data_IF_901842658862
#
_entry.id   IF_901842658862
#
_cell.length_a   1.000
_cell.length_b   1.000
_cell.length_c   1.000
_cell.angle_alpha   90.00
_cell.angle_beta   90.00
_cell.angle_gamma   90.00
#
_symmetry.space_group_name_H-M   'P 1'
#
loop_
_entity.id
_entity.type
_entity.pdbx_description
1 polymer ?
#
# COMPACT_ATOMS: atom_id res chain seq x y z
N UNK A 1 3.81 -14.78 -1.01
CA UNK A 1 4.02 -13.58 -2.41
C UNK A 1 5.18 -12.77 -1.49
N UNK A 2 5.87 -12.27 -2.10
CA UNK A 2 6.99 -10.94 -1.83
C UNK A 2 6.24 -9.76 -1.93
N UNK A 3 6.83 -9.02 -0.68
CA UNK A 3 6.55 -7.36 -0.73
C UNK A 3 7.91 -6.73 -0.80
N UNK A 4 7.89 -5.36 -1.44
CA UNK A 4 8.73 -5.11 -1.35
C UNK A 4 8.49 -3.47 -1.80
N UNK A 5 8.96 -2.75 -1.36
CA UNK A 5 8.76 -1.14 -1.78
C UNK A 5 10.07 -0.66 -2.78
N UNK A 6 9.89 -0.24 -3.38
CA UNK A 6 10.13 0.45 -4.72
C UNK A 6 10.38 2.31 -3.75
N UNK A 7 11.91 2.81 -5.11
CA UNK A 7 12.25 3.91 -3.78
C UNK A 7 11.33 5.18 -3.59
N UNK A 8 10.41 4.94 -4.81
CA UNK A 8 9.31 6.44 -4.49
C UNK A 8 8.41 6.09 -2.88
N UNK A 9 8.05 4.40 -2.74
CA UNK A 9 7.75 4.21 -1.48
C UNK A 9 8.33 4.14 -0.20
N UNK A 10 9.60 4.44 -0.22
CA UNK A 10 10.43 4.25 0.66
C UNK A 10 10.65 5.74 0.64
N UNK A 11 10.90 6.85 0.01
CA UNK A 11 10.74 8.68 -0.11
C UNK A 11 9.54 8.81 0.59
N UNK A 12 8.67 8.34 0.23
CA UNK A 12 7.12 8.41 0.69
C UNK A 12 6.84 8.22 2.04
N UNK A 13 7.43 7.14 2.53
CA UNK A 13 7.45 6.31 4.09
C UNK A 13 8.37 7.07 5.03
N UNK A 14 9.89 7.73 4.63
CA UNK A 14 10.77 8.16 5.24
C UNK A 14 10.16 9.46 5.63
N UNK A 15 8.91 9.84 4.99
CA UNK A 15 8.18 12.08 5.02
C UNK A 15 7.40 11.38 6.02
N UNK A 16 6.56 10.45 6.47
CA UNK A 16 5.43 10.02 7.23
C UNK A 16 6.04 10.71 9.00
N UNK A 17 5.00 11.01 9.52
CA UNK A 17 5.11 11.29 10.79
C UNK A 17 5.54 9.90 11.67
N UNK A 18 6.08 9.71 13.08
CA UNK A 18 7.31 8.72 13.09
C UNK A 18 5.89 7.86 14.31
N UNK A 19 4.39 8.57 14.13
CA UNK A 19 3.94 7.08 14.86
C UNK A 19 2.91 6.33 13.81
N UNK A 20 2.77 7.48 12.62
CA UNK A 20 2.50 6.74 11.29
C UNK A 20 3.34 5.50 10.85
N UNK A 21 4.64 5.80 10.71
CA UNK A 21 5.52 4.73 10.22
C UNK A 21 5.58 3.43 10.72
N UNK A 22 5.50 3.81 12.63
CA UNK A 22 5.29 2.40 13.14
C UNK A 22 3.66 1.65 12.89
N UNK A 23 2.52 2.07 12.71
CA UNK A 23 1.11 1.68 11.94
C UNK A 23 1.80 1.00 11.12
N UNK A 24 2.39 1.54 10.22
CA UNK A 24 2.77 1.40 8.48
C UNK A 24 3.43 0.04 8.70
N UNK A 25 4.36 -0.35 9.68
CA UNK A 25 5.48 -1.30 9.59
C UNK A 25 4.76 -2.43 10.16
N UNK A 26 4.06 -2.12 11.59
CA UNK A 26 2.79 -3.42 11.78
C UNK A 26 1.84 -3.62 10.93
N UNK A 27 1.34 -3.00 10.09
CA UNK A 27 0.37 -3.18 9.23
C UNK A 27 1.28 -4.21 8.05
N UNK A 28 2.67 -3.75 7.81
CA UNK A 28 2.96 -4.86 6.75
C UNK A 28 3.69 -6.15 7.28
N UNK A 29 4.06 -6.35 8.51
CA UNK A 29 4.43 -7.67 9.38
C UNK A 29 3.05 -8.10 9.52
N UNK A 30 1.77 -7.96 9.48
CA UNK A 30 0.88 -8.51 8.86
C UNK A 30 0.43 -8.80 7.90
N UNK A 31 0.61 -7.97 6.77
CA UNK A 31 0.28 -8.12 5.59
C UNK A 31 1.00 -10.01 5.34
N UNK A 32 2.48 -9.64 5.76
CA UNK A 32 3.52 -10.57 5.02
C UNK A 32 2.98 -12.07 6.06
N UNK A 33 2.51 -12.10 7.18
CA UNK A 33 2.04 -13.42 8.00
C UNK A 33 0.30 -13.75 7.49
N UNK A 34 -0.41 -12.46 7.08
CA UNK A 34 -1.92 -12.90 6.64
C UNK A 34 -2.41 -11.78 5.98
N UNK A 35 -2.54 -11.98 5.19
CA UNK A 35 -3.05 -10.51 3.91
C UNK A 35 -4.69 -10.81 4.40
N UNK A 36 -5.21 -11.54 4.29
CA UNK A 36 -6.47 -11.50 4.73
C UNK A 36 -7.22 -10.70 6.19
N UNK A 37 -6.04 -10.65 7.24
CA UNK A 37 -6.67 -9.56 8.28
C UNK A 37 -7.47 -8.95 8.49
N UNK A 38 -9.03 -8.67 8.76
CA UNK A 38 -9.48 -7.58 8.50
C UNK A 38 -9.53 -5.89 8.50
N UNK A 39 -8.18 -5.61 9.21
CA UNK A 39 -7.88 -4.17 9.44
C UNK A 39 -6.82 -3.57 8.62
N UNK A 40 -6.56 -4.38 7.50
CA UNK A 40 -5.31 -4.71 6.67
C UNK A 40 -6.83 -3.38 5.31
N UNK A 41 -7.59 -4.02 5.32
CA UNK A 41 -8.54 -4.39 3.92
C UNK A 41 -7.98 -4.03 2.84
N UNK A 42 -6.83 -5.12 2.47
CA UNK A 42 -6.08 -5.45 1.41
C UNK A 42 -7.13 -5.75 0.03
N UNK A 43 -7.10 -4.89 -1.10
CA UNK A 43 -7.83 -5.62 -1.94
C UNK A 43 -7.68 -4.42 -3.07
N UNK A 44 -7.84 -5.30 -4.46
CA UNK A 44 -7.60 -4.90 -6.26
C UNK A 44 -8.39 -4.10 -5.50
N UNK A 45 -7.93 -2.83 -6.16
CA UNK A 45 -8.70 -1.08 -6.57
C UNK A 45 -8.82 -0.83 -8.27
N UNK A 46 -7.93 -1.94 -8.78
CA UNK A 46 -7.89 -1.15 -10.44
C UNK A 46 -6.78 -2.17 -11.42
N UNK A 47 -6.60 -1.55 -12.42
CA UNK A 47 -5.19 -2.05 -13.42
C UNK A 47 -4.43 -0.92 -13.79
N UNK A 48 -3.30 -1.21 -13.76
CA UNK A 48 -2.41 -0.04 -14.70
C UNK A 48 -1.38 -0.50 -15.49
N UNK A 49 -1.44 -0.06 -16.72
CA UNK A 49 -0.44 -0.93 -17.60
C UNK A 49 -0.71 -2.65 -17.88
N UNK A 50 -1.28 -2.79 -17.63
CA UNK A 50 -2.00 -4.42 -17.59
C UNK A 50 -1.40 -5.26 -16.34
N UNK A 51 -1.24 -4.34 -15.56
CA UNK A 51 -0.61 -4.99 -14.22
C UNK A 51 -1.67 -4.33 -12.82
N UNK A 52 -2.07 -5.33 -12.19
CA UNK A 52 -3.59 -5.00 -11.07
C UNK A 52 -2.47 -4.18 -10.04
N UNK A 53 -3.52 -3.17 -9.36
CA UNK A 53 -3.43 -2.27 -8.02
C UNK A 53 -3.90 -2.82 -7.53
N UNK A 54 -3.05 -2.91 -5.76
CA UNK A 54 -3.82 -3.15 -4.70
C UNK A 54 -3.83 -1.92 -3.34
N UNK A 55 -4.51 -2.04 -2.51
CA UNK A 55 -4.30 -1.16 -1.39
C UNK A 55 -4.46 -2.04 -0.34
N UNK A 56 -4.03 -1.37 0.95
CA UNK A 56 -3.98 -1.82 2.55
C UNK A 56 -4.21 -0.79 3.00
N UNK A 57 -4.81 -0.53 4.00
CA UNK A 57 -5.05 0.57 5.16
C UNK A 57 -3.86 0.71 6.12
N UNK A 58 -3.23 1.41 6.37
CA UNK A 58 -2.37 1.66 7.38
C UNK A 58 -2.93 1.93 8.49
N UNK A 59 -3.66 3.60 8.01
CA UNK A 59 -4.22 3.79 9.55
C UNK A 59 -5.88 4.00 8.84
N UNK A 60 -7.09 5.08 9.47
CA UNK A 60 -7.92 5.08 9.05
C UNK A 60 -8.10 6.52 7.60
N UNK A 61 -6.74 7.00 8.22
CA UNK A 61 -5.94 8.43 7.37
C UNK A 61 -5.12 8.30 6.06
N UNK A 62 -4.70 6.79 6.09
CA UNK A 62 -3.79 7.34 5.82
C UNK A 62 -3.73 5.12 4.60
N UNK A 63 -3.25 5.27 3.60
CA UNK A 63 -3.00 4.23 2.86
C UNK A 63 -1.87 3.92 2.26
N UNK A 64 -1.94 2.57 1.75
CA UNK A 64 -0.31 1.87 0.56
C UNK A 64 -0.89 1.32 -0.44
N UNK A 65 -0.39 1.58 -1.60
CA UNK A 65 -0.69 0.84 -3.13
C UNK A 65 0.55 0.38 -3.42
N UNK A 66 0.05 -0.88 -3.81
CA UNK A 66 1.28 -1.90 -4.84
C UNK A 66 0.59 -1.98 -6.33
N UNK A 67 1.61 -2.37 -6.65
CA UNK A 67 1.51 -3.36 -7.96
C UNK A 67 1.81 -4.82 -8.00
N UNK A 68 1.01 -5.73 -8.63
CA UNK A 68 0.97 -7.08 -8.54
C UNK A 68 1.62 -7.51 -9.50
N UNK A 69 2.51 -8.48 -9.64
CA UNK A 69 3.27 -9.30 -10.46
C UNK A 69 3.06 -10.57 -9.84
N UNK A 70 3.36 -11.50 -11.18
CA UNK A 70 3.61 -13.22 -11.02
C UNK A 70 3.97 -14.01 -9.01
N UNK A 71 4.98 -12.78 -8.92
CA UNK A 71 5.50 -13.57 -7.42
C UNK A 71 5.56 -12.69 -6.54
N UNK A 72 5.24 -11.24 -6.90
CA UNK A 72 5.31 -9.95 -5.90
C UNK A 72 4.53 -9.02 -5.76
N UNK A 73 4.28 -8.47 -4.98
CA UNK A 73 3.92 -7.00 -4.87
C UNK A 73 4.91 -6.13 -4.57
N UNK A 74 5.25 -4.91 -5.72
CA UNK A 74 6.05 -4.16 -5.58
C UNK A 74 4.96 -2.56 -4.89
N UNK A 75 5.34 -1.99 -4.07
CA UNK A 75 4.84 -0.80 -3.39
C UNK A 75 5.39 0.91 -3.67
N UNK A 76 4.26 1.15 -4.22
CA UNK A 76 5.17 1.87 -4.49
C UNK A 76 4.78 3.88 -4.54
N UNK A 77 3.58 3.71 -3.56
CA UNK A 77 3.26 4.38 -2.67
C UNK A 77 2.68 4.61 -0.98
N UNK A 78 2.77 5.75 -0.35
CA UNK A 78 2.20 5.35 1.14
C UNK A 78 1.94 6.75 1.11
N UNK A 79 1.01 7.39 1.81
CA UNK A 79 0.62 8.71 2.42
C UNK A 79 -1.04 8.69 2.73
N UNK A 80 -1.79 10.16 2.67
CA UNK A 80 -3.09 10.11 3.10
C UNK A 80 -4.24 9.71 2.12
N UNK A 81 -5.26 10.00 2.82
CA UNK A 81 -6.57 8.89 2.24
C UNK A 81 -6.76 10.40 1.15
N UNK A 82 -6.90 11.46 1.40
CA UNK A 82 -7.41 12.10 0.24
C UNK A 82 -6.71 11.93 -1.41
N UNK A 83 -4.80 11.62 -0.72
CA UNK A 83 -4.18 11.72 -2.12
C UNK A 83 -4.28 10.37 -2.41
N UNK A 84 -4.90 9.43 -1.97
CA UNK A 84 -5.56 8.28 -2.14
C UNK A 84 -6.61 8.14 -3.10
N UNK A 85 -7.46 8.81 -3.05
CA UNK A 85 -8.80 8.88 -3.86
C UNK A 85 -7.99 9.51 -4.98
N UNK A 86 -7.07 10.32 -5.31
CA UNK A 86 -6.97 11.23 -6.45
C UNK A 86 -6.28 10.08 -7.22
N UNK A 87 -5.19 9.36 -6.51
CA UNK A 87 -4.41 8.22 -7.23
C UNK A 87 -5.18 7.23 -7.91
N UNK A 88 -6.45 6.38 -6.89
CA UNK A 88 -7.36 5.85 -7.64
C UNK A 88 -8.14 6.27 -8.71
N UNK A 89 -8.55 6.98 -8.66
CA UNK A 89 -9.47 8.13 -10.13
C UNK A 89 -8.63 7.69 -11.10
N UNK A 90 -7.49 7.85 -10.88
CA UNK A 90 -6.24 7.83 -12.04
C UNK A 90 -6.27 6.55 -12.52
N UNK A 91 -6.08 5.99 -11.72
CA UNK A 91 -5.90 4.13 -12.09
C UNK A 91 -6.98 2.91 -12.32
N UNK A 92 -8.05 3.98 -12.07
CA UNK A 92 -9.45 2.87 -12.46
C UNK A 92 -9.89 3.53 -13.59
#
# INVERSE_FOLDING_TARGET
MIHRGNADFWKDYYALPADIRMRADKQFALLKTNAQYPSLQFKKIGDRNGQEVWSARVTLKYRALAVKFPDEYVWFWIGEHNVYDTIIKATS
#
